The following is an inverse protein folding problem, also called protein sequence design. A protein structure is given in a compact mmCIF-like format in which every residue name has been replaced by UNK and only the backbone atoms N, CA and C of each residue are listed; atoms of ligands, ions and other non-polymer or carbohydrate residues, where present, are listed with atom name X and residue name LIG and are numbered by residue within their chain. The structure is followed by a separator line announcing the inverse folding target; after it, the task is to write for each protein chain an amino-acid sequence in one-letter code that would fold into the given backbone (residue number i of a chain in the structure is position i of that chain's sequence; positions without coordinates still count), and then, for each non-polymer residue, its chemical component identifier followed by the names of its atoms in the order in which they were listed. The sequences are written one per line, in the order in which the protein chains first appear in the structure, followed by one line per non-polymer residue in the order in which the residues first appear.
data_IF_335784977973
#
_entry.id   IF_335784977973
#
_cell.length_a   1.000
_cell.length_b   1.000
_cell.length_c   1.000
_cell.angle_alpha   90.00
_cell.angle_beta   90.00
_cell.angle_gamma   90.00
#
_symmetry.space_group_name_H-M   'P 1'
#
loop_
_entity.id
_entity.type
_entity.pdbx_description
1 polymer ?
#
# COMPACT_ATOMS: atom_id res chain seq x y z
N UNK A 1 30.26 -7.53 -1.33
CA UNK A 1 29.56 -7.85 -2.43
C UNK A 1 29.19 -6.77 -3.56
N UNK A 2 29.68 -7.05 -4.97
CA UNK A 2 29.64 -5.88 -5.50
C UNK A 2 28.16 -5.76 -6.31
N UNK A 3 28.25 -4.40 -6.29
CA UNK A 3 27.41 -3.14 -7.06
C UNK A 3 28.06 -3.47 -8.46
N UNK A 4 27.16 -4.23 -9.18
CA UNK A 4 27.19 -4.62 -10.74
C UNK A 4 26.26 -5.39 -10.70
N UNK A 5 25.40 -5.19 -12.19
CA UNK A 5 24.51 -6.16 -12.98
C UNK A 5 23.34 -6.92 -12.75
N UNK A 6 22.51 -6.22 -11.36
CA UNK A 6 21.17 -7.13 -11.45
C UNK A 6 20.09 -5.83 -11.62
N UNK A 7 20.32 -4.94 -12.29
CA UNK A 7 18.60 -4.09 -12.89
C UNK A 7 17.53 -5.37 -13.76
N UNK A 8 17.49 -6.17 -12.92
CA UNK A 8 15.93 -6.80 -12.94
C UNK A 8 15.20 -6.33 -12.63
N UNK A 9 14.65 -4.88 -12.94
CA UNK A 9 13.60 -4.37 -12.30
C UNK A 9 12.49 -5.14 -11.03
N UNK A 10 12.24 -4.68 -10.00
CA UNK A 10 12.02 -5.47 -9.24
C UNK A 10 10.34 -5.39 -9.50
N UNK A 11 9.53 -6.64 -9.63
CA UNK A 11 8.25 -6.63 -9.80
C UNK A 11 6.98 -5.76 -9.24
N UNK A 12 6.51 -4.82 -10.32
CA UNK A 12 5.57 -3.95 -9.73
C UNK A 12 4.07 -4.64 -10.44
N UNK A 13 3.03 -4.65 -9.12
CA UNK A 13 1.99 -4.60 -9.25
C UNK A 13 1.33 -3.49 -8.92
N UNK A 14 0.17 -3.03 -9.56
CA UNK A 14 -0.46 -1.80 -9.19
C UNK A 14 -2.42 -2.22 -9.35
N UNK A 15 -2.72 -1.73 -8.74
CA UNK A 15 -4.45 -2.20 -7.78
C UNK A 15 -4.93 -0.88 -8.14
N UNK A 16 -6.10 -0.87 -8.42
CA UNK A 16 -7.19 0.26 -8.29
C UNK A 16 -7.91 -0.71 -7.64
N UNK A 17 -8.37 0.23 -6.87
CA UNK A 17 -9.44 -0.20 -5.72
C UNK A 17 -10.50 0.84 -5.99
N UNK A 18 -11.64 0.61 -5.93
CA UNK A 18 -12.90 1.53 -5.96
C UNK A 18 -14.24 1.26 -4.57
N UNK A 19 -14.13 2.01 -3.82
CA UNK A 19 -15.11 2.03 -2.73
C UNK A 19 -16.72 1.95 -2.92
N UNK A 20 -17.56 1.56 -2.41
CA UNK A 20 -18.94 1.86 -2.46
C UNK A 20 -18.98 2.95 -2.82
N UNK A 21 -18.93 4.45 -2.18
CA UNK A 21 -18.76 5.56 -2.74
C UNK A 21 -18.30 6.30 -3.86
N UNK A 22 -17.68 5.29 -4.92
CA UNK A 22 -16.92 5.28 -6.02
C UNK A 22 -15.60 6.31 -5.90
N UNK A 23 -14.78 6.20 -4.82
CA UNK A 23 -13.20 6.74 -4.37
C UNK A 23 -12.89 5.75 -4.57
N UNK A 24 -11.71 6.29 -5.59
CA UNK A 24 -10.45 5.21 -5.53
C UNK A 24 -9.55 5.53 -5.13
N UNK A 25 -8.94 4.05 -4.91
CA UNK A 25 -7.28 4.08 -3.86
C UNK A 25 -6.38 3.45 -5.13
N UNK A 26 -5.61 3.81 -4.93
CA UNK A 26 -4.29 2.89 -5.84
C UNK A 26 -3.54 2.22 -4.78
N UNK A 27 -2.99 0.93 -5.06
CA UNK A 27 -2.21 0.09 -4.36
C UNK A 27 -0.88 -0.55 -5.27
N UNK A 28 0.29 -0.02 -5.01
CA UNK A 28 1.17 -0.49 -5.75
C UNK A 28 2.39 -1.31 -4.43
N UNK A 29 2.45 -2.70 -5.23
CA UNK A 29 3.31 -3.35 -4.68
C UNK A 29 4.51 -3.58 -5.38
N UNK A 30 5.81 -3.47 -4.63
CA UNK A 30 6.96 -3.52 -5.75
C UNK A 30 7.98 -4.39 -4.70
N UNK A 31 8.71 -5.76 -5.32
CA UNK A 31 9.04 -6.62 -4.48
C UNK A 31 10.62 -5.84 -4.28
N UNK A 32 10.72 -6.52 -3.25
CA UNK A 32 12.12 -6.73 -3.24
C UNK A 32 13.38 -6.94 -3.32
N UNK A 33 14.65 -6.47 -2.76
CA UNK A 33 16.26 -7.47 -4.17
C UNK A 33 15.93 -9.30 -3.33
N UNK A 34 15.52 -9.09 -2.16
CA UNK A 34 15.46 -11.06 -1.65
C UNK A 34 14.51 -11.77 -2.20
N UNK A 35 13.16 -10.94 -2.23
CA UNK A 35 11.81 -11.74 -2.85
C UNK A 35 11.69 -10.95 -4.20
N UNK A 36 11.67 -11.52 -5.37
CA UNK A 36 11.88 -10.77 -6.49
C UNK A 36 9.74 -10.85 -7.38
N UNK A 37 9.38 -11.82 -6.98
CA UNK A 37 7.71 -11.66 -7.18
C UNK A 37 6.79 -11.71 -6.76
N UNK A 38 5.67 -11.01 -6.86
CA UNK A 38 4.59 -10.68 -6.33
C UNK A 38 3.57 -12.04 -6.80
N UNK A 39 2.47 -11.95 -5.44
CA UNK A 39 1.55 -13.29 -6.10
C UNK A 39 -0.09 -12.68 -5.70
N UNK A 40 -0.19 -12.15 -6.77
CA UNK A 40 -2.05 -12.12 -6.94
C UNK A 40 -2.90 -12.34 -6.86
N UNK A 41 -3.95 -12.44 -5.64
CA UNK A 41 -4.96 -13.18 -6.10
C UNK A 41 -6.69 -12.70 -6.51
N UNK A 42 -6.18 -10.91 -6.35
CA UNK A 42 -7.38 -10.23 -7.31
C UNK A 42 -7.47 -11.16 -8.65
N UNK A 43 -9.00 -10.76 -8.41
CA UNK A 43 -9.68 -10.36 -10.59
C UNK A 43 -10.22 -9.17 -10.22
N UNK A 44 -10.24 -8.93 -11.78
CA UNK A 44 -11.28 -7.65 -11.94
C UNK A 44 -12.70 -8.23 -11.41
N UNK A 45 -13.44 -6.87 -11.04
CA UNK A 45 -14.57 -6.81 -10.39
C UNK A 45 -15.27 -7.61 -9.33
N UNK A 46 -13.67 -8.48 -8.45
CA UNK A 46 -13.64 -8.84 -7.09
C UNK A 46 -14.09 -7.66 -6.04
N UNK A 47 -15.22 -8.16 -5.26
CA UNK A 47 -15.28 -7.36 -3.91
C UNK A 47 -14.46 -8.05 -2.70
N UNK A 48 -13.70 -7.11 -2.14
CA UNK A 48 -13.39 -7.44 -0.97
C UNK A 48 -13.38 -6.77 0.42
N UNK A 49 -13.72 -7.26 1.49
CA UNK A 49 -13.56 -6.98 2.99
C UNK A 49 -12.55 -6.82 3.62
N UNK A 50 -12.37 -5.44 4.18
CA UNK A 50 -11.39 -4.91 5.03
C UNK A 50 -10.62 -6.10 6.00
N UNK A 51 -9.64 -5.90 5.67
CA UNK A 51 -8.40 -7.08 6.31
C UNK A 51 -8.16 -8.18 5.74
N UNK A 52 -8.80 -8.44 4.50
CA UNK A 52 -9.24 -9.65 3.83
C UNK A 52 -7.61 -9.08 2.86
N UNK A 53 -7.25 -10.20 2.44
CA UNK A 53 -5.89 -10.30 1.28
C UNK A 53 -5.81 -10.43 0.07
N UNK A 54 -5.53 -9.89 -0.85
CA UNK A 54 -5.95 -9.82 -2.15
C UNK A 54 -4.25 -10.41 -2.86
N UNK A 55 -3.20 -10.48 -2.32
CA UNK A 55 -1.72 -10.67 -2.70
C UNK A 55 -1.38 -11.16 -1.47
N UNK A 56 0.50 -11.25 -1.84
CA UNK A 56 0.99 -11.43 -1.22
C UNK A 56 2.53 -11.37 -1.96
N UNK A 57 3.19 -10.51 -1.19
CA UNK A 57 4.88 -10.16 -1.04
C UNK A 57 5.98 -10.26 -0.07
N UNK A 58 6.89 -10.86 -0.20
CA UNK A 58 7.70 -11.82 0.74
C UNK A 58 8.94 -10.74 0.59
N UNK A 59 9.64 -10.82 1.92
CA UNK A 59 10.74 -10.12 2.58
C UNK A 59 11.41 -9.13 1.51
N UNK A 60 11.19 -7.58 2.36
CA UNK A 60 12.32 -6.56 2.34
C UNK A 60 11.14 -5.74 0.88
N UNK A 61 9.99 -6.31 1.16
CA UNK A 61 9.07 -5.16 0.06
C UNK A 61 8.91 -4.18 0.50
N UNK A 62 8.14 -3.04 -0.25
CA UNK A 62 7.17 -1.90 -0.22
C UNK A 62 5.95 -1.85 -0.73
N UNK A 63 4.99 -1.09 -0.41
CA UNK A 63 3.77 -1.11 -0.77
C UNK A 63 3.51 0.82 -0.61
N UNK A 64 2.95 1.07 -1.97
CA UNK A 64 2.42 2.67 -2.04
C UNK A 64 1.31 2.45 -1.89
N UNK A 65 0.41 3.43 -1.37
CA UNK A 65 -1.06 3.76 -1.29
C UNK A 65 -1.24 4.74 -1.65
N UNK A 66 -1.87 5.35 -3.20
CA UNK A 66 -2.01 6.35 -3.44
C UNK A 66 -3.83 6.76 -2.68
N UNK A 67 -3.67 7.89 -2.51
CA UNK A 67 -5.16 8.35 -2.19
C UNK A 67 -5.21 9.32 -2.84
N UNK A 68 -7.15 9.99 -2.74
CA UNK A 68 -7.61 10.81 -3.37
C UNK A 68 -6.95 12.55 -3.38
N UNK A 69 -6.89 13.35 -3.62
CA UNK A 69 -6.27 14.39 -3.42
C UNK A 69 -7.30 15.41 -2.45
N UNK A 70 -6.28 15.93 -1.44
CA UNK A 70 -7.22 16.53 -0.36
C UNK A 70 -7.59 15.42 0.75
N UNK A 71 -7.17 13.78 0.50
CA UNK A 71 -7.22 13.13 1.63
C UNK A 71 -6.18 13.30 2.80
N UNK A 72 -6.32 13.44 4.32
CA UNK A 72 -5.78 13.40 5.13
C UNK A 72 -5.07 12.14 5.50
N UNK A 73 -3.52 12.22 5.63
CA UNK A 73 -3.02 10.90 6.37
C UNK A 73 -2.94 11.17 7.78
N UNK A 74 -3.02 9.89 8.53
CA UNK A 74 -3.61 9.82 9.86
C UNK A 74 -2.50 8.89 10.45
N UNK A 75 -0.93 8.75 9.84
CA UNK A 75 0.02 8.02 10.04
C UNK A 75 0.73 8.98 9.76
N UNK A 76 2.03 8.25 10.48
CA UNK A 76 3.27 9.51 10.61
C UNK A 76 4.55 8.68 9.85
N UNK A 77 5.69 9.78 9.67
CA UNK A 77 6.72 9.01 9.31
C UNK A 77 7.70 8.11 10.13
N UNK A 78 7.90 6.70 9.84
CA UNK A 78 8.68 6.24 10.52
C UNK A 78 7.64 5.34 11.59
N UNK A 79 6.34 5.62 11.85
CA UNK A 79 5.65 5.13 12.35
C UNK A 79 5.71 4.03 11.80
N UNK A 80 5.43 2.36 12.99
CA UNK A 80 4.72 0.95 12.18
C UNK A 80 3.59 1.04 12.02
N UNK A 81 3.53 0.36 10.75
CA UNK A 81 1.95 -0.02 10.54
C UNK A 81 1.95 -1.90 10.85
N UNK A 82 0.44 -2.22 11.34
CA UNK A 82 0.04 -3.90 11.01
C UNK A 82 -1.20 -3.81 9.94
N UNK A 83 -0.89 -4.85 8.71
CA UNK A 83 -1.28 -4.78 7.63
C UNK A 83 -2.81 -5.40 8.11
N UNK A 84 -4.28 -4.22 7.64
CA UNK A 84 -5.92 -4.36 7.59
C UNK A 84 -5.88 -4.03 9.07
N UNK A 85 -5.15 -3.46 10.12
CA UNK A 85 -5.25 -2.88 11.16
C UNK A 85 -5.14 -1.59 11.47
N UNK A 86 -4.20 -0.71 10.82
CA UNK A 86 -3.61 0.64 11.08
C UNK A 86 -4.54 1.37 10.41
N UNK A 87 -5.09 2.05 10.29
CA UNK A 87 -5.70 3.29 10.01
C UNK A 87 -4.59 4.47 9.33
N UNK A 88 -4.33 4.34 7.59
CA UNK A 88 -3.84 4.96 7.04
C UNK A 88 -3.72 6.60 7.00
N UNK A 89 -5.48 6.54 6.56
CA UNK A 89 -6.30 8.01 6.20
C UNK A 89 -7.87 7.81 6.60
N UNK A 90 -8.30 9.18 6.03
CA UNK A 90 -9.26 9.24 6.27
C UNK A 90 -9.66 9.98 4.66
N UNK A 91 -10.73 8.99 3.97
CA UNK A 91 -11.22 8.99 2.60
C UNK A 91 -12.35 9.86 3.17
N UNK A 92 -13.43 10.56 4.05
CA UNK A 92 -14.08 11.78 4.32
C UNK A 92 -13.87 12.71 4.51
N UNK A 93 -12.61 13.26 5.00
CA UNK A 93 -11.80 14.35 5.01
C UNK A 93 -12.68 14.83 6.03
N UNK A 94 -13.09 14.38 6.89
CA UNK A 94 -13.81 14.94 8.23
C UNK A 94 -13.03 15.08 9.74
N UNK A 95 -11.99 14.25 9.41
CA UNK A 95 -11.23 14.23 10.42
C UNK A 95 -9.64 15.41 10.43
N UNK A 96 -9.95 15.79 11.28
CA UNK A 96 -7.96 16.85 11.15
C UNK A 96 -7.11 16.27 11.21
N UNK A 97 -5.86 17.07 10.54
CA UNK A 97 -4.69 16.35 10.85
C UNK A 97 -4.32 15.97 12.20
N UNK A 98 -3.28 14.51 12.18
CA UNK A 98 -3.48 14.49 13.56
C UNK A 98 -1.67 15.21 13.55
N UNK A 99 -1.22 15.33 15.14
CA UNK A 99 -0.12 15.59 15.36
C UNK A 99 1.05 14.57 15.62
N UNK A 100 1.99 13.99 14.68
CA UNK A 100 2.72 13.20 15.42
C UNK A 100 4.02 13.44 16.21
N UNK A 101 4.88 12.53 16.70
CA UNK A 101 5.86 13.11 17.37
C UNK A 101 6.97 12.20 16.83
N UNK A 102 8.24 12.98 16.25
CA UNK A 102 9.47 12.78 15.66
C UNK A 102 10.34 12.84 15.92
N UNK A 103 10.62 12.64 17.60
CA UNK A 103 12.29 12.39 18.23
C UNK A 103 12.78 11.20 17.65
#
# INVERSE_FOLDING_TARGET
ADLDKASQANERQTLLLETANATQIVVVQIAGLVARRIVCWAEEGQSFKTGERFGLIRFGSRCDIYLPQGTQALVGVGQSAIAGETIIADLSADVSAREFNTD
#
